data_IF_764111944249
#
_entry.id   IF_764111944249
#
_cell.length_a   1.000
_cell.length_b   1.000
_cell.length_c   1.000
_cell.angle_alpha   90.00
_cell.angle_beta   90.00
_cell.angle_gamma   90.00
#
_symmetry.space_group_name_H-M   'P 1'
#
loop_
_entity.id
_entity.type
_entity.pdbx_description
1 polymer ?
#
# COMPACT_ATOMS: atom_id res chain seq x y z
N UNK A 1 -62.02 19.86 29.00
CA UNK A 1 -61.47 18.76 29.39
C UNK A 1 -60.27 17.97 28.82
N UNK A 2 -59.24 18.22 28.96
CA UNK A 2 -58.16 17.69 28.26
C UNK A 2 -57.98 16.07 28.74
N UNK A 3 -57.72 15.46 27.70
CA UNK A 3 -57.09 14.14 27.81
C UNK A 3 -55.52 13.99 28.04
N UNK A 4 -54.69 13.15 28.90
CA UNK A 4 -53.55 13.30 29.03
C UNK A 4 -52.58 12.60 28.36
N UNK A 5 -51.38 13.86 28.21
CA UNK A 5 -50.50 13.61 27.48
C UNK A 5 -49.40 12.51 27.70
N UNK A 6 -49.28 11.46 26.53
CA UNK A 6 -48.29 10.37 26.64
C UNK A 6 -46.69 10.37 26.82
N UNK A 7 -45.96 9.92 28.06
CA UNK A 7 -44.49 10.26 28.16
C UNK A 7 -44.03 9.32 26.83
N UNK A 8 -43.34 9.95 26.59
CA UNK A 8 -42.20 9.45 25.46
C UNK A 8 -41.19 8.24 26.22
N UNK A 9 -41.28 7.35 26.00
CA UNK A 9 -40.53 5.62 26.16
C UNK A 9 -38.90 6.32 25.54
N UNK A 10 -38.08 5.76 26.76
CA UNK A 10 -36.75 5.88 26.62
C UNK A 10 -36.21 5.34 25.05
N UNK A 11 -35.27 5.64 25.00
CA UNK A 11 -34.71 5.02 23.59
C UNK A 11 -33.93 4.12 24.05
N UNK A 12 -33.95 2.55 24.17
CA UNK A 12 -32.68 1.88 24.39
C UNK A 12 -31.46 2.55 24.08
N UNK A 13 -30.27 2.49 25.02
CA UNK A 13 -29.15 2.92 25.05
C UNK A 13 -27.85 1.79 24.21
N UNK A 14 -27.17 2.27 23.91
CA UNK A 14 -26.04 1.51 22.95
C UNK A 14 -25.47 0.39 23.38
N UNK A 15 -25.85 -0.86 22.87
CA UNK A 15 -25.42 -1.99 23.60
C UNK A 15 -23.96 -2.52 24.14
N UNK A 16 -23.11 -2.33 25.30
CA UNK A 16 -21.57 -2.51 25.60
C UNK A 16 -20.64 -3.05 24.25
N UNK A 17 -19.63 -2.58 24.20
CA UNK A 17 -19.42 -3.06 23.09
C UNK A 17 -18.81 -4.40 23.30
N UNK A 18 -19.05 -5.39 21.96
CA UNK A 18 -18.18 -6.87 21.85
C UNK A 18 -16.81 -6.97 22.36
N UNK A 19 -16.44 -7.97 23.52
CA UNK A 19 -15.32 -7.73 23.81
C UNK A 19 -14.37 -8.60 22.42
N UNK A 20 -13.26 -7.75 22.30
CA UNK A 20 -12.56 -8.73 21.04
C UNK A 20 -11.81 -10.09 21.60
N UNK A 21 -12.34 -10.75 21.12
CA UNK A 21 -12.20 -12.31 21.31
C UNK A 21 -10.33 -12.51 21.06
N UNK A 22 -9.55 -12.83 23.00
CA UNK A 22 -7.94 -13.32 22.35
C UNK A 22 -7.74 -14.40 21.77
N UNK A 23 -7.95 -14.59 20.42
CA UNK A 23 -7.41 -15.25 19.33
C UNK A 23 -5.85 -14.22 18.80
N UNK A 24 -4.95 -15.09 18.39
CA UNK A 24 -4.06 -14.49 17.53
C UNK A 24 -4.25 -13.77 16.62
N UNK A 25 -4.32 -12.54 16.42
CA UNK A 25 -4.84 -11.70 15.63
C UNK A 25 -3.81 -12.16 14.23
N UNK A 26 -4.90 -11.91 12.94
CA UNK A 26 -4.55 -12.77 11.43
C UNK A 26 -3.33 -12.01 11.13
N UNK A 27 -2.01 -12.83 10.74
CA UNK A 27 -0.80 -12.34 10.04
C UNK A 27 -0.95 -12.11 9.13
N UNK A 28 -1.25 -13.14 7.91
CA UNK A 28 -1.48 -13.23 6.85
C UNK A 28 -1.81 -14.31 6.12
N UNK A 29 -2.81 -14.09 4.98
CA UNK A 29 -3.51 -15.09 4.32
C UNK A 29 -2.74 -16.38 4.10
N UNK A 30 -1.08 -16.01 3.62
CA UNK A 30 -0.21 -16.94 3.00
C UNK A 30 0.04 -18.00 4.79
N UNK A 31 0.32 -17.20 5.70
CA UNK A 31 0.18 -17.88 7.23
C UNK A 31 -0.80 -18.84 7.21
N UNK A 32 -1.87 -18.31 7.31
CA UNK A 32 -3.19 -18.62 7.90
C UNK A 32 -3.44 -20.10 6.56
N UNK A 33 -3.37 -20.15 5.06
CA UNK A 33 -3.45 -21.27 4.41
C UNK A 33 -2.09 -21.90 4.92
N UNK A 34 -0.56 -21.46 5.18
CA UNK A 34 -0.16 -22.70 5.32
C UNK A 34 -0.20 -23.38 6.38
N UNK A 35 -0.85 -22.91 7.56
CA UNK A 35 -1.23 -23.65 9.21
C UNK A 35 -2.28 -24.51 8.72
N UNK A 36 -3.02 -23.97 7.58
CA UNK A 36 -4.22 -25.34 8.08
C UNK A 36 -4.86 -26.01 6.44
N UNK A 37 -3.78 -26.09 5.94
CA UNK A 37 -3.78 -26.21 4.59
C UNK A 37 -3.07 -27.19 4.10
N UNK A 38 -2.47 -28.45 3.88
CA UNK A 38 -1.40 -29.08 3.48
C UNK A 38 -1.68 -30.05 1.71
N UNK A 39 -0.54 -30.82 1.37
CA UNK A 39 -0.34 -31.54 0.44
C UNK A 39 -1.02 -30.60 -0.91
N UNK A 40 -1.57 -31.13 -1.36
CA UNK A 40 -2.61 -31.34 -2.94
C UNK A 40 -3.35 -30.25 -2.83
N UNK A 41 -4.13 -29.91 -1.54
CA UNK A 41 -5.58 -29.21 -1.59
C UNK A 41 -4.74 -27.23 -1.09
N UNK A 42 -3.34 -27.58 -0.19
CA UNK A 42 -2.45 -26.09 -0.49
C UNK A 42 -2.50 -26.06 -1.50
N UNK A 43 -1.86 -26.49 -2.47
CA UNK A 43 -0.89 -26.55 -3.67
C UNK A 43 -1.98 -25.86 -4.63
N UNK A 44 -3.08 -26.69 -5.10
CA UNK A 44 -4.25 -26.56 -5.79
C UNK A 44 -4.91 -24.61 -5.27
N UNK A 45 -4.94 -24.78 -3.99
CA UNK A 45 -5.79 -23.12 -3.72
C UNK A 45 -4.30 -22.00 -4.05
N UNK A 46 -3.58 -22.58 -3.78
CA UNK A 46 -1.89 -21.28 -4.51
C UNK A 46 -2.01 -21.09 -5.54
N UNK A 47 -2.85 -22.14 -6.55
CA UNK A 47 -2.60 -22.04 -8.19
C UNK A 47 -3.56 -21.47 -8.51
N UNK A 48 -4.75 -21.05 -7.86
CA UNK A 48 -5.65 -20.84 -8.00
C UNK A 48 -5.63 -19.06 -7.75
N UNK A 49 -5.30 -18.83 -6.47
CA UNK A 49 -4.90 -17.35 -5.86
C UNK A 49 -4.00 -16.82 -6.27
N UNK A 50 -2.63 -17.76 -6.83
CA UNK A 50 -1.46 -17.10 -7.23
C UNK A 50 -1.11 -17.42 -8.91
N UNK A 51 -1.34 -18.05 -9.32
CA UNK A 51 -1.16 -18.73 -10.65
C UNK A 51 -0.27 -19.93 -10.17
N UNK A 52 1.27 -19.72 -11.33
CA UNK A 52 2.07 -20.86 -11.32
C UNK A 52 2.50 -20.67 -9.70
N UNK A 53 3.26 -21.34 -9.44
CA UNK A 53 4.58 -21.10 -8.57
C UNK A 53 5.97 -20.62 -8.40
N UNK A 54 6.25 -19.58 -8.32
CA UNK A 54 7.54 -19.08 -8.64
C UNK A 54 8.68 -19.67 -7.66
N UNK A 55 9.54 -20.06 -8.30
CA UNK A 55 11.01 -20.73 -7.21
C UNK A 55 11.54 -19.08 -6.56
N UNK A 56 11.83 -19.70 -5.22
CA UNK A 56 12.42 -18.53 -4.66
C UNK A 56 13.86 -18.29 -4.77
N UNK A 57 14.13 -16.74 -4.90
CA UNK A 57 15.58 -16.22 -5.48
C UNK A 57 16.21 -16.99 -4.16
N UNK A 58 17.64 -16.82 -5.18
CA UNK A 58 18.67 -17.43 -3.81
C UNK A 58 19.19 -15.48 -3.11
N UNK A 59 19.28 -15.38 -2.41
CA UNK A 59 19.86 -14.10 -2.09
C UNK A 59 21.05 -14.33 -1.58
N UNK A 60 21.89 -13.42 -1.59
CA UNK A 60 23.47 -13.21 -1.18
C UNK A 60 22.97 -13.14 0.46
N UNK A 61 24.20 -14.24 1.70
CA UNK A 61 23.91 -14.25 2.48
C UNK A 61 24.78 -12.58 3.50
N UNK A 62 25.41 -11.55 2.67
CA UNK A 62 25.64 -10.71 3.40
C UNK A 62 24.40 -9.44 3.22
N UNK A 63 23.82 -9.48 2.33
CA UNK A 63 22.43 -8.92 2.03
C UNK A 63 21.30 -9.34 3.04
N UNK A 64 21.09 -11.09 3.23
CA UNK A 64 20.39 -11.67 4.41
C UNK A 64 20.74 -11.17 5.60
N UNK A 65 22.25 -10.94 6.48
CA UNK A 65 22.95 -10.78 7.05
C UNK A 65 22.75 -9.08 7.76
N UNK A 66 22.82 -8.18 6.60
CA UNK A 66 22.53 -6.98 6.34
C UNK A 66 21.03 -6.70 6.83
N UNK A 67 19.79 -7.51 6.50
CA UNK A 67 18.44 -7.50 6.64
C UNK A 67 18.32 -7.86 8.03
N UNK A 68 19.16 -8.96 8.78
CA UNK A 68 18.64 -9.36 9.83
C UNK A 68 19.39 -8.31 10.73
N UNK A 69 19.99 -7.58 10.66
CA UNK A 69 20.96 -6.69 11.59
C UNK A 69 19.91 -5.70 11.80
N UNK A 70 19.48 -5.45 10.43
CA UNK A 70 18.52 -3.91 10.17
C UNK A 70 17.20 -4.51 10.33
N UNK A 71 16.72 -5.46 11.12
CA UNK A 71 15.35 -5.72 11.49
C UNK A 71 14.33 -5.63 10.57
N UNK A 72 14.42 -6.25 9.07
CA UNK A 72 13.98 -6.20 8.13
C UNK A 72 13.68 -7.69 7.35
N UNK A 73 12.91 -8.12 6.82
CA UNK A 73 12.93 -9.04 5.71
C UNK A 73 13.00 -8.52 4.41
N UNK A 74 13.68 -9.78 4.20
CA UNK A 74 14.10 -9.67 2.52
C UNK A 74 13.94 -11.15 1.79
N UNK A 75 13.15 -10.99 1.24
CA UNK A 75 12.31 -12.09 0.47
C UNK A 75 12.76 -11.59 -1.00
N UNK A 76 12.67 -12.73 -2.35
CA UNK A 76 13.25 -12.98 -3.92
C UNK A 76 12.68 -14.03 -4.33
N UNK A 77 12.03 -13.48 -5.65
CA UNK A 77 11.29 -14.41 -6.29
C UNK A 77 12.12 -14.55 -7.83
N UNK A 78 11.64 -15.33 -8.88
CA UNK A 78 12.46 -15.41 -10.54
C UNK A 78 11.01 -15.75 -11.04
N UNK A 79 10.22 -14.59 -11.95
CA UNK A 79 9.75 -14.70 -12.84
C UNK A 79 10.58 -15.38 -14.26
N UNK A 80 10.53 -16.45 -14.98
CA UNK A 80 10.86 -17.19 -16.20
C UNK A 80 10.08 -16.59 -16.60
N UNK A 81 10.72 -16.47 -18.55
CA UNK A 81 10.37 -16.60 -19.82
C UNK A 81 10.87 -17.75 -20.29
N UNK A 82 10.06 -18.88 -21.41
CA UNK A 82 10.67 -19.54 -22.11
C UNK A 82 11.93 -19.01 -23.47
N UNK A 83 13.08 -19.31 -23.30
CA UNK A 83 14.19 -19.09 -24.29
C UNK A 83 13.91 -19.03 -25.66
N UNK A 84 13.89 -17.86 -26.28
CA UNK A 84 13.26 -17.52 -27.43
C UNK A 84 14.73 -18.00 -28.25
N UNK A 85 14.64 -18.12 -29.38
CA UNK A 85 15.78 -18.15 -30.56
C UNK A 85 16.89 -17.13 -31.12
N UNK A 86 15.82 -16.42 -31.15
CA UNK A 86 16.12 -14.73 -31.70
C UNK A 86 16.93 -13.99 -30.84
N UNK A 87 16.56 -13.66 -29.56
CA UNK A 87 16.64 -12.78 -28.47
C UNK A 87 17.18 -13.45 -27.03
N UNK A 88 18.36 -13.08 -26.52
CA UNK A 88 18.59 -12.99 -25.05
C UNK A 88 17.72 -12.99 -24.62
N UNK A 89 18.25 -13.31 -23.22
CA UNK A 89 16.87 -13.06 -22.17
C UNK A 89 17.32 -11.79 -21.48
N UNK A 90 16.33 -11.20 -21.02
CA UNK A 90 16.94 -9.93 -20.96
C UNK A 90 16.15 -9.95 -19.28
N UNK A 91 17.47 -10.40 -18.34
CA UNK A 91 16.96 -10.26 -16.69
C UNK A 91 17.41 -9.24 -16.19
N UNK A 92 16.56 -8.87 -15.81
CA UNK A 92 16.24 -7.11 -14.62
C UNK A 92 15.87 -7.92 -13.10
N UNK A 93 16.31 -7.38 -12.45
CA UNK A 93 15.98 -7.59 -10.78
C UNK A 93 15.90 -6.07 -10.24
N UNK A 94 14.48 -6.60 -9.69
CA UNK A 94 13.64 -5.06 -9.47
C UNK A 94 13.63 -5.64 -7.57
N UNK A 95 14.21 -4.51 -6.68
CA UNK A 95 13.59 -4.40 -5.19
C UNK A 95 12.81 -3.45 -4.91
N UNK A 96 11.79 -4.00 -4.04
CA UNK A 96 10.27 -3.44 -3.98
C UNK A 96 10.73 -2.89 -2.21
N UNK A 97 10.68 -1.66 -1.84
CA UNK A 97 11.14 -1.22 -0.10
C UNK A 97 9.99 -0.88 0.28
N UNK A 98 9.19 -1.46 1.45
CA UNK A 98 8.69 -1.16 2.45
C UNK A 98 9.18 -1.10 3.79
N UNK A 99 8.40 -0.02 4.70
CA UNK A 99 8.78 0.36 5.82
C UNK A 99 8.02 1.47 6.40
N UNK A 100 7.98 1.33 7.92
CA UNK A 100 7.58 2.30 8.66
C UNK A 100 8.60 3.54 9.04
N UNK A 101 7.63 4.60 9.31
CA UNK A 101 8.24 5.90 9.86
C UNK A 101 9.47 5.22 11.12
N UNK A 102 10.18 5.89 11.69
CA UNK A 102 11.09 5.70 12.23
C UNK A 102 10.64 6.67 13.38
N UNK A 103 10.66 8.17 14.12
CA UNK A 103 10.76 8.49 15.06
C UNK A 103 9.34 9.08 15.08
N UNK A 104 8.48 9.63 16.25
CA UNK A 104 7.09 10.31 16.49
C UNK A 104 6.94 11.27 15.32
N UNK A 105 6.14 11.44 14.78
CA UNK A 105 5.19 12.14 14.12
C UNK A 105 5.18 13.92 14.79
N UNK A 106 5.59 14.12 16.13
CA UNK A 106 5.73 15.34 16.79
C UNK A 106 7.07 15.75 17.33
N UNK A 107 7.94 14.49 16.62
CA UNK A 107 9.69 14.84 16.40
C UNK A 107 9.82 15.80 15.42
N UNK A 108 11.01 16.73 15.05
CA UNK A 108 11.31 17.87 14.27
C UNK A 108 11.18 17.40 13.27
N UNK A 109 10.72 17.76 11.95
CA UNK A 109 10.85 17.46 10.54
C UNK A 109 11.91 16.53 10.01
N UNK A 110 13.42 17.74 9.67
CA UNK A 110 14.49 17.05 9.44
C UNK A 110 15.05 15.76 10.29
N UNK A 111 14.72 15.72 11.56
CA UNK A 111 14.94 14.49 12.55
C UNK A 111 14.23 13.33 11.89
N UNK A 112 12.74 13.96 11.67
CA UNK A 112 12.17 12.16 10.81
C UNK A 112 12.68 11.59 9.83
N UNK A 113 12.96 12.84 8.87
CA UNK A 113 13.37 12.53 7.44
C UNK A 113 14.84 11.49 7.70
N UNK A 114 15.74 12.34 8.39
CA UNK A 114 17.19 11.88 8.22
C UNK A 114 16.72 10.65 9.12
N UNK A 115 15.97 9.94 9.82
CA UNK A 115 16.01 8.48 10.30
C UNK A 115 15.22 7.93 9.51
N UNK A 116 14.26 8.27 8.74
CA UNK A 116 13.95 7.43 7.48
C UNK A 116 14.82 7.30 6.45
N UNK A 117 15.79 8.78 5.87
CA UNK A 117 16.49 8.12 5.06
C UNK A 117 17.51 7.37 5.85
N UNK A 118 17.93 6.76 6.85
CA UNK A 118 18.98 5.77 7.24
C UNK A 118 18.56 4.47 7.24
N UNK A 119 17.01 4.59 7.53
CA UNK A 119 16.61 3.31 7.48
C UNK A 119 16.67 2.76 5.93
N UNK A 120 15.74 3.43 4.93
CA UNK A 120 15.90 3.21 4.01
C UNK A 120 16.67 3.06 3.22
N UNK A 121 17.99 3.83 3.29
CA UNK A 121 19.34 3.61 2.80
C UNK A 121 20.08 2.42 3.38
N UNK A 122 20.23 1.60 4.68
CA UNK A 122 20.74 0.31 4.71
C UNK A 122 19.56 -0.65 3.75
N UNK A 123 18.23 -0.31 3.76
CA UNK A 123 17.37 -1.68 2.63
C UNK A 123 18.04 -1.67 1.35
N UNK A 124 18.19 0.18 0.54
CA UNK A 124 19.02 0.23 -0.75
C UNK A 124 19.88 -0.62 -0.61
N UNK A 125 21.05 -0.50 0.03
CA UNK A 125 22.66 -0.75 0.40
C UNK A 125 22.12 -2.54 0.09
N UNK A 126 21.32 -3.00 1.00
CA UNK A 126 20.87 -4.72 0.79
C UNK A 126 20.13 -4.84 -0.62
N UNK A 127 19.67 -4.21 -1.10
CA UNK A 127 19.08 -4.51 -2.41
C UNK A 127 19.99 -4.27 -3.85
N UNK A 128 21.33 -3.74 -3.20
CA UNK A 128 22.50 -3.27 -4.05
C UNK A 128 22.75 -4.54 -3.92
N UNK A 129 23.19 -5.43 -2.48
CA UNK A 129 23.55 -6.68 -2.65
C UNK A 129 23.62 -7.59 -3.05
N UNK A 130 22.32 -7.41 -3.00
CA UNK A 130 21.05 -8.53 -3.91
C UNK A 130 21.13 -8.19 -5.28
N UNK A 131 21.80 -7.49 -6.04
CA UNK A 131 21.46 -7.51 -6.99
C UNK A 131 20.45 -6.67 -7.99
N UNK A 132 19.97 -6.03 -7.31
CA UNK A 132 18.93 -5.18 -7.89
C UNK A 132 19.22 -4.14 -9.11
N UNK A 133 19.06 -3.84 -10.32
CA UNK A 133 19.17 -3.22 -10.77
C UNK A 133 18.13 -2.30 -10.46
N UNK A 134 17.31 -2.43 -10.41
CA UNK A 134 15.70 -1.04 -10.15
C UNK A 134 15.30 -1.48 -8.64
N UNK A 135 15.39 0.21 -8.12
CA UNK A 135 14.76 0.28 -6.90
C UNK A 135 13.50 1.21 -6.69
N UNK A 136 12.78 0.71 -6.30
CA UNK A 136 11.24 1.52 -6.06
C UNK A 136 10.68 1.89 -4.03
N UNK A 137 10.27 2.55 -3.83
CA UNK A 137 10.00 2.67 -2.66
C UNK A 137 8.29 3.04 -2.77
N UNK A 138 7.90 3.24 -1.24
CA UNK A 138 6.56 3.84 -1.26
C UNK A 138 6.32 4.77 -1.46
N UNK A 139 4.93 4.83 -1.46
CA UNK A 139 4.51 6.94 -1.68
C UNK A 139 4.87 7.50 -0.68
N UNK A 140 5.44 8.75 -0.64
CA UNK A 140 5.50 9.51 0.28
C UNK A 140 6.43 8.82 1.30
N UNK A 141 8.23 8.04 0.37
CA UNK A 141 8.17 7.18 1.87
C UNK A 141 9.27 7.98 2.83
N UNK A 142 9.44 9.68 2.61
CA UNK A 142 10.31 10.60 3.70
C UNK A 142 9.54 11.03 4.75
N UNK A 143 8.39 10.77 4.42
CA UNK A 143 7.20 11.48 5.47
C UNK A 143 6.35 10.28 6.00
N UNK A 144 5.50 11.00 7.65
CA UNK A 144 4.25 9.93 7.73
C UNK A 144 3.53 10.97 6.79
N UNK A 145 2.28 9.80 6.47
CA UNK A 145 1.11 9.86 5.75
C UNK A 145 0.42 10.94 6.38
N UNK A 146 0.78 12.23 6.61
CA UNK A 146 -0.31 12.98 7.33
C UNK A 146 -1.55 13.51 6.64
N UNK A 147 -1.83 13.19 5.64
CA UNK A 147 -2.65 13.32 4.36
C UNK A 147 -4.23 13.22 5.37
N UNK A 148 -4.76 12.92 6.24
CA UNK A 148 -5.25 12.58 7.19
C UNK A 148 -6.06 13.60 8.11
N UNK A 149 -4.79 14.30 8.94
CA UNK A 149 -4.59 15.19 9.79
C UNK A 149 -5.15 16.36 9.24
N UNK A 150 -6.24 16.48 9.60
CA UNK A 150 -6.69 18.36 9.85
C UNK A 150 -6.94 19.12 10.89
N UNK A 151 -6.54 20.14 11.39
CA UNK A 151 -6.79 20.80 11.97
C UNK A 151 -7.90 21.88 11.68
N UNK A 152 -8.63 22.31 12.84
CA UNK A 152 -10.31 22.34 12.20
C UNK A 152 -10.94 23.77 12.75
N UNK A 153 -10.28 24.50 14.00
CA UNK A 153 -11.08 25.71 14.57
C UNK A 153 -10.96 27.32 13.80
N UNK A 154 -12.21 27.58 13.83
CA UNK A 154 -13.50 27.41 14.18
C UNK A 154 -14.10 27.26 13.46
N UNK A 155 -14.58 25.84 12.25
CA UNK A 155 -14.77 26.07 11.25
C UNK A 155 -16.12 24.75 11.13
N UNK A 156 -17.17 24.31 12.26
CA UNK A 156 -17.75 23.60 12.17
C UNK A 156 -19.47 24.63 11.68
N UNK A 157 -19.34 25.61 11.05
CA UNK A 157 -20.06 26.40 11.32
C UNK A 157 -20.84 26.31 9.84
N UNK A 158 -20.05 25.97 8.72
CA UNK A 158 -20.07 26.07 7.58
C UNK A 158 -20.20 25.33 6.59
N UNK A 159 -21.31 24.46 7.14
CA UNK A 159 -22.20 23.07 6.15
C UNK A 159 -22.07 23.85 4.59
N UNK A 160 -22.12 22.72 3.88
CA UNK A 160 -22.45 22.88 2.44
C UNK A 160 -23.02 22.13 1.27
N UNK A 161 -23.26 21.96 0.23
CA UNK A 161 -23.53 21.10 -0.67
C UNK A 161 -22.86 20.03 -1.38
N UNK A 162 -23.38 18.78 -1.35
CA UNK A 162 -22.70 17.53 -1.80
C UNK A 162 -22.21 17.25 -3.15
N UNK A 163 -22.87 18.02 -4.04
CA UNK A 163 -22.46 18.09 -5.90
C UNK A 163 -21.29 19.29 -6.16
N UNK A 164 -21.69 20.17 -5.72
CA UNK A 164 -21.10 21.12 -6.03
C UNK A 164 -20.30 22.04 -4.67
N UNK A 165 -20.64 21.72 -3.44
CA UNK A 165 -20.04 22.26 -2.40
C UNK A 165 -18.61 22.07 -2.52
N UNK A 166 -17.67 23.81 -2.09
CA UNK A 166 -16.02 24.06 -1.84
C UNK A 166 -15.65 22.58 -1.03
N UNK A 167 -16.85 21.98 0.19
CA UNK A 167 -16.15 21.17 0.56
C UNK A 167 -15.81 19.58 -0.17
N UNK A 168 -16.76 19.22 -1.31
CA UNK A 168 -16.39 18.24 -2.38
C UNK A 168 -15.09 18.54 -2.66
N UNK A 169 -14.54 19.53 -3.29
CA UNK A 169 -13.01 20.46 -3.36
C UNK A 169 -12.28 20.47 -2.35
N UNK A 170 -12.48 20.01 -1.24
CA UNK A 170 -11.66 20.00 0.00
C UNK A 170 -11.33 18.98 0.60
N UNK A 171 -12.24 17.55 0.34
CA UNK A 171 -11.97 16.43 0.81
C UNK A 171 -11.31 15.47 -0.52
N UNK A 172 -10.71 16.32 -0.87
CA UNK A 172 -9.96 15.50 -2.35
C UNK A 172 -8.53 15.63 -1.85
N UNK A 173 -7.51 14.64 -1.98
CA UNK A 173 -6.04 14.96 -2.03
C UNK A 173 -5.43 15.96 -2.43
N UNK A 174 -6.76 16.48 -4.13
CA UNK A 174 -6.51 17.41 -4.54
C UNK A 174 -6.12 19.06 -3.89
N UNK A 175 -6.40 19.25 -2.64
CA UNK A 175 -5.70 20.41 -1.82
C UNK A 175 -4.17 20.20 -1.54
N UNK A 176 -3.69 18.94 -1.72
CA UNK A 176 -2.00 18.97 -1.42
C UNK A 176 -1.28 19.29 -3.13
N UNK A 177 -2.04 18.55 -3.52
CA UNK A 177 -1.47 18.72 -5.20
C UNK A 177 -2.63 18.64 -6.19
N UNK A 178 -3.03 19.89 -7.17
CA UNK A 178 -3.40 18.91 -8.32
C UNK A 178 -3.01 17.75 -9.08
N UNK A 179 -4.40 17.45 -10.02
CA UNK A 179 -3.78 16.19 -10.76
C UNK A 179 -2.76 17.01 -11.71
N UNK A 180 -2.41 15.83 -12.23
CA UNK A 180 -0.85 16.14 -13.37
C UNK A 180 -1.55 16.07 -14.44
N UNK A 181 -0.52 17.35 -15.40
CA UNK A 181 -0.87 17.76 -16.89
C UNK A 181 0.19 16.60 -17.18
N UNK A 182 0.92 16.13 -16.85
CA UNK A 182 2.39 15.30 -17.37
C UNK A 182 2.12 14.28 -18.34
N UNK A 183 0.73 13.66 -18.22
CA UNK A 183 0.43 12.38 -19.03
C UNK A 183 0.68 11.17 -18.19
N UNK A 184 0.93 10.49 -19.23
CA UNK A 184 1.28 9.10 -18.86
C UNK A 184 2.90 8.78 -19.29
N UNK A 185 3.68 9.28 -18.82
CA UNK A 185 5.31 8.89 -19.29
C UNK A 185 5.87 7.55 -18.55
N UNK A 186 7.20 7.03 -19.62
CA UNK A 186 7.09 6.07 -19.76
C UNK A 186 8.91 6.25 -19.77
N UNK A 187 9.54 5.96 -19.14
CA UNK A 187 11.08 6.01 -18.82
C UNK A 187 11.92 5.02 -19.37
N UNK A 188 12.63 4.81 -20.62
CA UNK A 188 13.97 4.29 -21.09
C UNK A 188 15.02 3.92 -20.49
N UNK A 189 15.07 2.81 -19.74
CA UNK A 189 16.29 2.57 -18.88
C UNK A 189 17.02 1.25 -19.46
N UNK A 190 18.57 1.37 -18.88
CA UNK A 190 19.32 0.26 -19.30
C UNK A 190 18.74 -1.38 -18.75
N UNK A 191 17.34 -1.20 -18.06
CA UNK A 191 16.78 -2.45 -17.38
C UNK A 191 15.42 -2.62 -17.84
N UNK A 192 15.35 -1.73 -19.06
CA UNK A 192 13.79 -1.88 -19.60
C UNK A 192 13.21 -0.44 -19.47
N UNK A 193 11.54 -0.25 -20.03
CA UNK A 193 10.92 0.50 -20.07
C UNK A 193 9.88 0.83 -18.62
N UNK A 194 10.11 1.48 -17.70
CA UNK A 194 9.22 1.85 -16.63
C UNK A 194 8.68 2.54 -16.69
N UNK A 195 7.30 2.32 -15.91
CA UNK A 195 6.49 3.86 -15.40
C UNK A 195 6.37 3.86 -14.10
N UNK A 196 5.09 4.70 -13.80
CA UNK A 196 5.46 4.84 -11.87
C UNK A 196 3.95 5.09 -11.78
N UNK A 197 2.72 4.27 -11.76
CA UNK A 197 0.92 4.77 -11.25
C UNK A 197 0.79 5.46 -9.83
N UNK A 198 0.97 6.12 -9.51
CA UNK A 198 1.02 6.50 -8.64
C UNK A 198 -0.21 6.13 -7.46
N UNK A 199 -0.14 6.05 -5.85
CA UNK A 199 -1.42 5.43 -5.58
C UNK A 199 -2.62 5.08 -6.17
N UNK A 200 -3.41 6.00 -5.69
CA UNK A 200 -5.04 5.97 -6.56
C UNK A 200 -5.27 6.02 -7.87
N UNK A 201 -3.98 5.93 -8.27
CA UNK A 201 -3.81 5.52 -10.02
C UNK A 201 -4.49 4.35 -10.14
N UNK A 202 -4.17 3.16 -9.01
CA UNK A 202 -4.51 2.03 -9.09
C UNK A 202 -6.18 1.70 -9.26
N UNK A 203 -6.47 2.77 -8.90
CA UNK A 203 -8.48 2.33 -8.87
C UNK A 203 -8.49 2.39 -10.95
N UNK A 204 -8.08 2.69 -11.42
CA UNK A 204 -8.62 3.15 -12.56
C UNK A 204 -7.49 2.76 -13.73
N UNK A 205 -8.35 2.05 -14.37
CA UNK A 205 -7.45 0.63 -15.22
C UNK A 205 -7.45 1.00 -16.36
N UNK A 206 -8.14 2.51 -16.98
CA UNK A 206 -7.12 3.43 -17.76
C UNK A 206 -6.21 4.44 -17.97
N UNK A 207 -5.58 4.03 -16.40
CA UNK A 207 -4.56 4.69 -16.08
C UNK A 207 -3.21 3.92 -16.07
N UNK A 208 -3.45 2.10 -15.82
CA UNK A 208 -2.44 1.45 -16.52
C UNK A 208 -2.38 1.27 -17.54
N UNK A 209 -3.85 1.00 -18.48
CA UNK A 209 -3.32 0.84 -20.05
C UNK A 209 -3.02 1.86 -20.49
N UNK A 210 -2.67 3.29 -20.15
CA UNK A 210 -2.64 4.45 -21.34
C UNK A 210 -0.92 4.19 -20.43
N UNK A 211 -0.31 4.08 -19.50
CA UNK A 211 1.26 3.67 -19.34
C UNK A 211 1.72 2.36 -20.19
N UNK A 212 1.02 1.39 -20.35
CA UNK A 212 0.89 0.25 -21.50
C UNK A 212 0.92 0.57 -22.99
N UNK A 213 0.11 1.36 -23.30
CA UNK A 213 0.37 1.96 -24.37
C UNK A 213 1.49 2.79 -24.73
N UNK A 214 1.95 3.32 -23.99
CA UNK A 214 3.20 4.08 -24.31
C UNK A 214 4.50 3.08 -23.59
N UNK A 215 4.22 1.96 -23.70
CA UNK A 215 5.17 0.97 -24.11
C UNK A 215 6.00 0.38 -22.60
N UNK A 216 5.26 0.60 -21.54
CA UNK A 216 5.71 0.17 -20.53
C UNK A 216 5.53 -1.36 -19.90
N UNK A 217 7.15 -1.75 -19.48
CA UNK A 217 7.24 -3.26 -19.70
C UNK A 217 6.86 -3.52 -18.46
N UNK A 218 7.52 -2.21 -16.61
CA UNK A 218 6.76 -2.58 -15.49
C UNK A 218 6.47 -1.23 -15.07
N UNK A 219 5.58 -1.50 -14.37
CA UNK A 219 4.65 -0.34 -13.70
C UNK A 219 4.82 -0.56 -12.24
N UNK A 220 5.41 0.23 -12.12
CA UNK A 220 5.21 1.09 -10.52
C UNK A 220 4.15 1.20 -9.66
N UNK A 221 3.49 0.60 -8.25
CA UNK A 221 2.47 0.90 -7.81
C UNK A 221 2.76 1.40 -6.34
N UNK A 222 3.87 2.55 -5.86
CA UNK A 222 3.95 3.31 -4.95
C UNK A 222 2.83 3.42 -4.41
N UNK A 223 2.21 3.43 -3.26
CA UNK A 223 1.04 3.52 -2.65
C UNK A 223 1.04 3.33 -0.62
N UNK A 224 0.32 4.33 -0.23
CA UNK A 224 0.32 4.51 1.06
C UNK A 224 -1.42 4.46 1.57
N UNK A 225 -2.35 2.81 1.34
CA UNK A 225 -3.30 2.67 1.59
C UNK A 225 -3.40 2.11 3.12
N UNK A 226 -4.82 2.37 3.52
CA UNK A 226 -5.37 2.11 4.87
C UNK A 226 -7.14 1.33 4.84
N UNK A 227 -7.20 0.40 6.01
CA UNK A 227 -8.43 0.07 6.08
C UNK A 227 -9.23 -0.85 5.51
N UNK A 228 -10.39 -1.41 6.02
CA UNK A 228 -10.66 -2.85 5.71
C UNK A 228 -11.42 -3.07 4.19
N UNK A 229 -11.62 -1.52 3.76
CA UNK A 229 -12.28 -1.11 2.39
C UNK A 229 -11.47 -1.60 0.92
N UNK A 230 -10.23 -1.41 1.62
CA UNK A 230 -8.75 -1.00 1.01
C UNK A 230 -8.05 -2.53 0.43
N UNK A 231 -8.01 -3.14 1.35
CA UNK A 231 -7.15 -4.26 1.84
C UNK A 231 -7.51 -5.56 0.81
N UNK A 232 -8.84 -5.83 0.60
CA UNK A 232 -9.70 -6.82 -0.44
C UNK A 232 -9.15 -6.68 -2.20
N UNK A 233 -8.77 -4.89 -2.13
CA UNK A 233 -8.55 -4.29 -3.69
C UNK A 233 -7.06 -4.41 -4.26
N UNK A 234 -6.54 -4.69 -2.97
CA UNK A 234 -4.75 -4.71 -3.20
C UNK A 234 -4.62 -5.92 -4.06
N UNK A 235 -4.96 -7.09 -3.68
CA UNK A 235 -4.57 -8.47 -4.37
C UNK A 235 -5.45 -8.44 -5.82
N UNK A 236 -6.05 -7.26 -6.47
CA UNK A 236 -7.21 -7.74 -7.17
C UNK A 236 -6.42 -6.03 -8.47
N UNK A 237 -6.57 -5.24 -8.03
CA UNK A 237 -5.94 -4.21 -8.97
C UNK A 237 -4.47 -4.15 -10.08
N UNK A 238 -4.06 -4.60 -9.12
CA UNK A 238 -2.58 -4.51 -9.77
C UNK A 238 -2.48 -5.80 -10.86
N UNK A 239 -2.83 -6.58 -10.15
CA UNK A 239 -2.80 -8.05 -10.69
C UNK A 239 -3.29 -8.18 -11.99
N UNK A 240 -4.92 -7.36 -12.08
CA UNK A 240 -5.82 -6.96 -13.25
C UNK A 240 -4.90 -6.21 -14.73
N UNK A 241 -4.27 -5.29 -13.86
CA UNK A 241 -3.26 -4.93 -14.60
C UNK A 241 -2.58 -5.14 -15.51
N UNK A 242 -1.62 -6.08 -14.75
CA UNK A 242 -0.24 -6.86 -15.08
C UNK A 242 -1.04 -7.80 -16.44
N UNK A 243 -2.68 -8.51 -15.92
CA UNK A 243 -3.29 -9.70 -17.03
C UNK A 243 -3.87 -8.86 -18.16
N UNK A 244 -4.07 -7.77 -18.15
CA UNK A 244 -4.82 -6.83 -19.10
C UNK A 244 -3.51 -6.09 -20.12
N UNK A 245 -2.52 -5.68 -19.62
CA UNK A 245 -1.60 -4.97 -20.09
C UNK A 245 -0.47 -5.90 -20.70
N UNK A 246 -0.24 -7.29 -20.43
CA UNK A 246 1.01 -7.72 -20.55
C UNK A 246 2.09 -7.40 -20.29
N UNK A 247 2.34 -6.89 -18.98
CA UNK A 247 3.04 -5.70 -18.64
C UNK A 247 3.31 -6.68 -17.30
N UNK A 248 4.69 -6.28 -16.22
CA UNK A 248 5.14 -6.65 -14.82
C UNK A 248 4.19 -5.91 -13.84
N UNK A 249 3.68 -5.76 -13.10
CA UNK A 249 3.18 -4.41 -12.14
C UNK A 249 3.81 -4.82 -10.74
N UNK A 250 4.25 -3.54 -9.80
CA UNK A 250 4.91 -4.35 -8.80
C UNK A 250 4.40 -3.21 -7.83
N UNK A 251 3.23 -3.32 -6.91
CA UNK A 251 2.37 -2.75 -5.91
C UNK A 251 3.07 -2.59 -4.56
N UNK A 252 3.57 -1.46 -4.27
CA UNK A 252 4.06 -1.32 -2.68
C UNK A 252 3.07 -0.41 -2.03
N UNK A 253 2.91 -1.43 -0.85
CA UNK A 253 2.23 0.01 0.17
C UNK A 253 3.50 -0.19 1.25
N UNK A 254 2.78 0.96 2.27
CA UNK A 254 3.67 1.74 3.61
C UNK A 254 2.92 0.45 4.47
N UNK A 255 3.86 0.49 5.68
CA UNK A 255 3.61 -0.52 6.96
C UNK A 255 3.66 0.48 8.17
N UNK A 256 2.95 -0.13 9.11
CA UNK A 256 2.75 -0.23 10.51
C UNK A 256 2.10 1.13 10.68
N UNK A 257 1.67 1.65 11.88
CA UNK A 257 0.61 2.71 12.78
C UNK A 257 1.22 3.83 12.67
N UNK A 258 1.23 5.31 12.39
CA UNK A 258 1.44 6.09 12.43
C UNK A 258 0.58 7.26 13.24
N UNK A 259 0.96 7.58 14.80
CA UNK A 259 0.21 8.75 15.57
C UNK A 259 0.52 9.71 15.18
N UNK A 260 -0.66 10.51 15.34
CA UNK A 260 -0.47 11.93 15.33
C UNK A 260 -1.06 12.60 16.56
N UNK A 261 -0.54 13.80 16.95
CA UNK A 261 -0.62 14.27 18.33
C UNK A 261 -2.35 14.68 18.30
N UNK A 262 -2.83 15.70 17.22
CA UNK A 262 -4.30 15.92 17.28
C UNK A 262 -4.93 14.74 16.61
N UNK A 263 -6.35 14.83 16.82
CA UNK A 263 -7.50 13.93 16.16
C UNK A 263 -7.97 14.39 14.65
N UNK A 264 -8.43 13.49 13.77
CA UNK A 264 -8.90 13.96 12.73
C UNK A 264 -9.81 13.12 12.42
N UNK A 265 -10.62 13.34 11.39
CA UNK A 265 -11.80 12.31 10.43
C UNK A 265 -11.12 11.76 9.60
N UNK A 266 -11.56 10.21 9.75
CA UNK A 266 -11.20 9.46 7.92
C UNK A 266 -12.52 9.45 7.22
N UNK A 267 -13.13 10.74 7.09
CA UNK A 267 -14.33 10.20 6.45
C UNK A 267 -15.40 9.81 6.37
N UNK A 268 -15.23 8.54 6.87
CA UNK A 268 -16.00 7.36 6.91
C UNK A 268 -16.79 6.96 8.36
N UNK A 269 -17.68 8.19 8.23
CA UNK A 269 -18.78 8.55 9.61
C UNK A 269 -18.24 8.32 10.98
N UNK A 270 -16.94 7.61 11.55
CA UNK A 270 -16.79 7.32 12.66
C UNK A 270 -16.06 8.52 13.30
N UNK A 271 -16.12 8.20 14.95
CA UNK A 271 -15.26 9.42 15.59
C UNK A 271 -14.13 9.53 15.40
N UNK A 272 -13.09 10.59 15.27
CA UNK A 272 -11.98 10.93 15.15
C UNK A 272 -11.17 10.13 15.49
N UNK A 273 -9.84 9.99 14.65
CA UNK A 273 -8.89 9.07 14.91
C UNK A 273 -6.99 9.59 15.40
N UNK A 274 -6.84 9.06 16.09
CA UNK A 274 -5.36 9.36 16.19
C UNK A 274 -3.87 8.69 15.78
N UNK A 275 -4.40 7.71 14.62
CA UNK A 275 -3.64 6.91 13.90
C UNK A 275 -3.82 6.28 13.26
N UNK A 276 -3.22 6.11 11.76
CA UNK A 276 -3.39 5.16 10.99
C UNK A 276 -2.36 4.06 10.31
N UNK A 277 -3.27 2.82 10.33
CA UNK A 277 -2.88 1.48 10.83
C UNK A 277 -2.31 1.31 8.57
N UNK A 278 -1.03 1.15 8.60
CA UNK A 278 -1.06 0.74 7.39
C UNK A 278 -0.62 -0.63 7.09
N UNK A 279 -1.38 -1.42 6.48
CA UNK A 279 -0.98 -3.43 6.10
C UNK A 279 -0.37 -2.83 4.84
N UNK A 280 0.55 -3.99 4.91
CA UNK A 280 0.67 -4.75 3.44
C UNK A 280 0.63 -6.07 3.95
N UNK A 281 0.09 -6.60 3.09
CA UNK A 281 0.05 -8.29 3.34
C UNK A 281 1.63 -8.53 2.65
N UNK A 282 1.81 -9.82 4.44
CA UNK A 282 2.99 -10.09 4.23
C UNK A 282 3.86 -10.98 3.12
N UNK A 283 4.00 -10.60 1.69
CA UNK A 283 4.26 -11.34 0.70
C UNK A 283 3.27 -12.35 0.06
N UNK A 284 3.64 -12.39 -1.68
CA UNK A 284 3.13 -13.52 -2.51
C UNK A 284 2.16 -12.97 -3.87
N UNK A 285 1.96 -11.60 -3.70
CA UNK A 285 1.38 -10.85 -4.78
C UNK A 285 1.99 -10.18 -5.82
N UNK A 286 2.31 -10.52 -6.85
CA UNK A 286 3.13 -10.28 -7.85
C UNK A 286 2.29 -10.81 -8.80
#
# INVERSE_FOLDING_TARGET
MAAPEGSPGASPGPAPGAASGGGPAFESVEASLKSHLQGKDYDEVRRILYGRAYPELKIPADARQMAEKGGYEIQGYEISAQPEQLRAPRKVRVACIQNSIVLPTTAPIEEQKNAIHKKVGGMVEAAALAGANIVCLQETFMMPFAFCTRERLPWTEFAESADYGPTIKYFSEANYYMESTLGHPVFQTAFGRIAINICYGRHHPQNWMMFALNGAEIIFNPSATTGDLSEPLWGIEARNAAIANHCFTVAINRVGTEHFPHEFTSGNGLPGITAVEFRAEKHKRF
#
